data_IF_486944864810
#
_entry.id   IF_486944864810
#
_cell.length_a   1.000
_cell.length_b   1.000
_cell.length_c   1.000
_cell.angle_alpha   90.00
_cell.angle_beta   90.00
_cell.angle_gamma   90.00
#
_symmetry.space_group_name_H-M   'P 1'
#
loop_
_entity.id
_entity.type
_entity.pdbx_description
1 polymer ?
#
# COMPACT_ATOMS: atom_id res chain seq x y z
N UNK A 1 0.26 17.93 -26.84
CA UNK A 1 0.09 18.19 -25.37
C UNK A 1 -0.06 16.84 -24.84
N UNK A 2 1.56 16.22 -24.85
CA UNK A 2 1.44 14.66 -24.16
C UNK A 2 0.91 14.56 -22.94
N UNK A 3 -0.09 13.84 -22.47
CA UNK A 3 -1.05 13.35 -21.29
C UNK A 3 -0.45 11.85 -21.36
N UNK A 4 0.67 12.59 -19.62
CA UNK A 4 0.93 11.06 -18.75
C UNK A 4 0.76 10.07 -18.93
N UNK A 5 1.34 9.23 -18.79
CA UNK A 5 0.78 7.98 -18.31
C UNK A 5 0.78 7.64 -16.96
N UNK A 6 -0.56 7.62 -16.07
CA UNK A 6 -0.23 7.55 -14.41
C UNK A 6 0.25 6.02 -14.37
N UNK A 7 1.54 5.84 -13.67
CA UNK A 7 2.14 4.95 -13.05
C UNK A 7 1.50 4.77 -11.92
N UNK A 8 1.11 3.04 -11.81
CA UNK A 8 0.67 2.46 -10.43
C UNK A 8 1.65 3.04 -9.28
N UNK A 9 1.27 3.92 -8.50
CA UNK A 9 1.63 4.25 -7.02
C UNK A 9 1.59 3.48 -6.48
N UNK A 10 3.39 3.20 -5.39
CA UNK A 10 3.67 2.27 -4.84
C UNK A 10 2.80 2.12 -3.64
N UNK A 11 1.93 1.43 -2.43
CA UNK A 11 0.96 1.36 -1.41
C UNK A 11 2.48 2.61 -0.57
N UNK A 12 1.79 3.45 -0.35
CA UNK A 12 2.69 4.17 1.04
C UNK A 12 2.26 3.10 2.07
N UNK A 13 3.08 2.46 2.63
CA UNK A 13 3.16 1.92 3.81
C UNK A 13 2.75 2.65 4.86
N UNK A 14 4.16 3.08 5.90
CA UNK A 14 4.13 3.87 6.69
C UNK A 14 3.47 5.27 6.28
N UNK A 15 2.96 6.13 7.48
CA UNK A 15 2.96 7.00 7.67
C UNK A 15 4.18 7.85 7.77
N UNK A 16 5.42 7.29 8.80
CA UNK A 16 6.79 8.54 8.98
C UNK A 16 7.54 7.13 9.14
N UNK A 17 8.94 7.85 9.49
CA UNK A 17 10.02 6.81 9.99
C UNK A 17 9.72 6.74 11.37
N UNK A 18 9.24 7.01 12.06
CA UNK A 18 9.03 6.47 13.57
C UNK A 18 8.00 5.22 13.54
N UNK A 19 6.88 5.83 12.94
CA UNK A 19 5.69 4.53 12.59
C UNK A 19 6.50 3.26 12.37
N UNK A 20 7.40 3.10 11.21
CA UNK A 20 8.52 2.47 10.08
C UNK A 20 9.09 1.88 11.43
N UNK A 21 9.73 2.70 12.41
CA UNK A 21 10.76 1.99 13.52
C UNK A 21 10.08 1.08 14.28
N UNK A 22 8.84 1.69 15.02
CA UNK A 22 8.12 0.58 15.63
C UNK A 22 7.40 -0.41 15.11
N UNK A 23 7.25 -0.47 13.84
CA UNK A 23 6.94 -1.75 13.40
C UNK A 23 8.28 -2.76 12.98
N UNK A 24 9.56 -2.20 12.99
CA UNK A 24 10.59 -3.05 12.70
C UNK A 24 10.83 -3.44 14.29
N UNK A 25 10.84 -2.72 15.00
CA UNK A 25 10.97 -2.81 16.70
C UNK A 25 10.14 -4.31 16.42
N UNK A 26 8.80 -4.35 16.40
CA UNK A 26 7.87 -5.53 16.68
C UNK A 26 8.41 -6.93 16.19
N UNK A 27 9.15 -6.84 15.09
CA UNK A 27 9.57 -7.74 14.52
C UNK A 27 10.59 -8.60 15.23
N UNK A 28 11.86 -7.89 15.74
CA UNK A 28 12.75 -7.78 16.76
C UNK A 28 13.16 -7.94 17.79
N UNK A 29 11.54 -8.26 18.00
CA UNK A 29 11.32 -8.79 19.66
C UNK A 29 12.26 -9.92 19.90
N UNK A 30 12.76 -10.78 19.45
CA UNK A 30 13.59 -11.65 20.09
C UNK A 30 15.13 -11.04 20.54
N UNK A 31 15.57 -10.10 20.37
CA UNK A 31 16.65 -9.21 20.47
C UNK A 31 16.47 -8.42 21.90
N UNK A 32 15.33 -8.31 22.52
CA UNK A 32 14.53 -7.37 23.49
C UNK A 32 15.24 -7.76 25.07
N UNK A 33 15.93 -7.33 25.81
CA UNK A 33 16.30 -7.34 26.93
C UNK A 33 18.01 -7.91 26.97
N UNK A 34 18.20 -8.51 26.11
CA UNK A 34 19.73 -9.47 25.66
C UNK A 34 20.87 -7.64 26.06
N UNK A 35 21.97 -8.22 26.74
CA UNK A 35 22.75 -7.20 27.06
C UNK A 35 23.92 -6.93 26.18
N UNK A 36 24.06 -7.96 25.60
CA UNK A 36 24.95 -7.62 24.17
C UNK A 36 24.32 -7.51 23.03
N UNK A 37 23.31 -7.10 23.04
CA UNK A 37 23.13 -6.15 21.57
C UNK A 37 22.83 -4.73 21.42
N UNK A 38 23.88 -4.20 20.55
CA UNK A 38 23.61 -2.71 20.02
C UNK A 38 22.94 -2.10 19.08
N UNK A 39 22.17 -0.91 19.31
CA UNK A 39 21.57 -0.65 17.29
C UNK A 39 22.44 0.25 17.50
N UNK A 40 22.12 0.51 15.77
CA UNK A 40 23.67 1.74 14.93
C UNK A 40 22.59 1.50 13.55
N UNK A 41 22.20 3.13 13.73
CA UNK A 41 21.67 3.99 12.69
C UNK A 41 22.46 4.41 11.67
N UNK A 42 22.31 4.15 10.49
CA UNK A 42 22.84 5.02 9.16
C UNK A 42 22.47 5.92 9.35
N UNK A 43 23.52 6.86 9.14
CA UNK A 43 23.23 8.59 9.58
C UNK A 43 22.75 8.61 8.23
N UNK A 44 21.96 10.28 7.48
CA UNK A 44 21.03 10.42 8.34
C UNK A 44 19.45 10.23 8.85
N UNK A 45 19.24 9.27 7.75
CA UNK A 45 17.43 8.40 7.00
C UNK A 45 17.25 7.40 8.37
N UNK A 46 17.96 6.80 8.67
CA UNK A 46 18.39 5.49 9.87
C UNK A 46 18.05 5.94 10.77
N UNK A 47 18.56 7.34 12.15
CA UNK A 47 17.96 7.39 13.17
C UNK A 47 17.08 7.36 13.59
N UNK A 48 15.87 8.24 13.10
CA UNK A 48 14.82 8.03 13.84
C UNK A 48 14.02 6.84 13.84
N UNK A 49 14.66 5.96 12.91
CA UNK A 49 13.89 4.15 12.68
C UNK A 49 14.59 3.82 13.65
N UNK A 50 16.29 3.61 13.63
CA UNK A 50 16.85 3.24 14.83
C UNK A 50 16.90 3.21 16.09
N UNK A 51 16.43 4.73 16.88
CA UNK A 51 15.86 5.00 17.81
C UNK A 51 14.43 4.55 18.54
N UNK A 52 13.50 4.07 17.45
CA UNK A 52 12.76 3.62 18.26
C UNK A 52 12.62 1.99 17.99
N UNK A 53 13.36 1.31 17.44
CA UNK A 53 13.98 0.20 17.30
C UNK A 53 14.83 -0.35 18.81
N UNK A 54 16.14 1.10 19.12
CA UNK A 54 16.72 0.59 20.58
C UNK A 54 15.90 1.19 21.50
N UNK A 55 14.94 1.75 21.37
CA UNK A 55 14.20 2.31 22.50
C UNK A 55 13.47 1.19 22.86
N UNK A 56 12.77 0.42 22.11
CA UNK A 56 11.49 -0.87 22.16
C UNK A 56 12.22 -2.15 22.83
N UNK A 57 13.89 -2.55 22.11
CA UNK A 57 14.56 -3.29 22.53
C UNK A 57 15.52 -2.83 24.25
N UNK A 58 15.31 -1.69 24.43
CA UNK A 58 16.15 -1.58 25.58
C UNK A 58 17.51 -1.18 25.50
N UNK A 59 17.92 -1.31 24.32
CA UNK A 59 19.16 -1.63 23.94
C UNK A 59 20.28 -0.28 22.92
N UNK A 60 21.60 0.19 23.81
CA UNK A 60 22.18 1.37 23.51
C UNK A 60 22.08 1.66 21.67
N UNK A 61 22.14 2.76 21.52
CA UNK A 61 21.74 3.68 20.66
C UNK A 61 23.02 4.18 19.93
N UNK A 62 23.47 4.21 18.84
CA UNK A 62 24.58 5.31 18.05
C UNK A 62 24.75 5.40 16.82
N UNK A 63 24.84 6.47 15.81
CA UNK A 63 25.17 6.81 14.74
C UNK A 63 26.00 6.36 14.11
N UNK A 64 26.29 5.18 13.13
CA UNK A 64 26.96 4.95 11.91
C UNK A 64 27.20 5.71 10.85
N UNK A 65 28.20 6.22 10.45
CA UNK A 65 28.32 6.82 9.59
C UNK A 65 29.20 6.43 8.45
N UNK A 66 28.89 6.44 6.93
CA UNK A 66 29.14 5.60 6.05
C UNK A 66 29.26 6.91 4.92
N UNK A 67 30.38 6.94 4.74
CA UNK A 67 30.49 7.83 3.03
C UNK A 67 31.54 6.69 2.02
N UNK A 68 30.76 6.74 0.94
CA UNK A 68 31.45 6.46 -0.47
C UNK A 68 32.68 7.29 -0.88
N UNK A 69 33.46 5.87 -1.68
CA UNK A 69 34.90 6.64 -2.12
C UNK A 69 34.42 6.62 -3.33
N UNK A 70 34.39 7.76 -4.18
CA UNK A 70 33.97 7.84 -5.29
C UNK A 70 35.19 7.44 -6.32
N UNK A 71 34.67 7.19 -7.72
CA UNK A 71 35.98 6.63 -8.43
C UNK A 71 36.33 8.25 -9.23
N UNK A 72 37.76 8.04 -9.14
CA UNK A 72 38.46 9.49 -9.79
C UNK A 72 37.70 10.04 -11.24
N UNK A 73 37.42 11.08 -11.65
CA UNK A 73 36.49 11.46 -12.07
C UNK A 73 34.64 11.16 -12.49
N UNK A 74 34.40 10.01 -11.66
CA UNK A 74 33.05 9.34 -11.44
C UNK A 74 32.16 9.16 -10.29
N UNK A 75 31.93 10.47 -9.16
CA UNK A 75 32.07 10.57 -8.32
C UNK A 75 30.74 9.59 -7.42
N UNK A 76 30.14 9.23 -8.43
CA UNK A 76 28.69 8.56 -8.35
C UNK A 76 28.95 7.10 -8.28
N UNK A 77 30.27 6.50 -8.70
CA UNK A 77 30.62 5.38 -8.74
C UNK A 77 31.34 5.13 -7.64
N UNK A 78 31.36 4.31 -6.79
CA UNK A 78 31.67 4.05 -5.95
C UNK A 78 32.98 2.92 -5.90
N UNK A 79 34.28 3.12 -5.28
CA UNK A 79 35.41 1.91 -5.76
C UNK A 79 35.79 1.73 -4.12
N UNK A 80 34.85 1.92 -3.53
CA UNK A 80 35.04 1.46 -1.76
C UNK A 80 34.44 2.83 -0.82
N UNK A 81 34.69 2.51 0.50
CA UNK A 81 33.92 3.12 1.42
C UNK A 81 34.50 3.59 2.60
N UNK A 82 34.02 4.43 2.95
CA UNK A 82 34.59 5.12 4.34
C UNK A 82 34.05 5.11 5.54
N UNK A 83 33.87 4.27 6.69
CA UNK A 83 32.96 4.18 7.87
C UNK A 83 33.71 4.90 9.13
N UNK A 84 32.79 4.87 10.13
CA UNK A 84 33.24 5.53 11.87
C UNK A 84 34.28 4.58 12.21
N UNK A 85 35.20 5.42 12.55
CA UNK A 85 36.75 5.36 13.06
C UNK A 85 37.70 5.23 11.92
N UNK A 86 37.88 5.77 10.80
CA UNK A 86 38.89 6.10 9.83
C UNK A 86 39.19 4.43 8.90
N UNK A 87 38.32 3.43 9.22
CA UNK A 87 38.45 2.73 8.14
C UNK A 87 38.01 2.52 7.27
N UNK A 88 38.96 2.11 5.70
CA UNK A 88 38.40 2.27 4.28
C UNK A 88 38.62 0.74 3.95
N UNK A 89 37.60 0.43 3.42
CA UNK A 89 36.97 -0.74 2.68
C UNK A 89 37.06 -0.48 0.93
N UNK A 90 38.04 -1.47 0.41
CA UNK A 90 38.01 -0.86 -0.87
C UNK A 90 37.53 -2.15 -1.84
N UNK A 91 37.37 -2.07 -3.40
CA UNK A 91 37.06 -3.15 -4.21
C UNK A 91 38.16 -3.55 -4.98
N UNK A 92 38.69 -4.09 -4.84
CA UNK A 92 40.43 -4.40 -4.99
C UNK A 92 40.07 -4.85 -6.49
N UNK A 93 39.26 -5.27 -7.32
CA UNK A 93 39.04 -5.70 -8.69
C UNK A 93 38.33 -4.58 -9.16
N UNK A 94 37.17 -3.50 -8.56
CA UNK A 94 37.05 -2.33 -9.39
C UNK A 94 38.46 -1.36 -9.11
N UNK A 95 39.23 -1.34 -8.20
CA UNK A 95 40.21 -0.81 -8.66
C UNK A 95 41.44 -0.63 -9.57
N UNK A 96 41.46 -1.66 -9.44
CA UNK A 96 42.21 -2.48 -11.03
C UNK A 96 41.84 -2.35 -11.84
N UNK A 97 40.38 -2.52 -12.30
CA UNK A 97 39.62 -1.92 -13.51
C UNK A 97 39.78 -0.84 -14.31
N UNK A 98 40.14 0.15 -13.12
CA UNK A 98 39.69 2.04 -13.52
C UNK A 98 41.02 2.08 -13.45
N UNK A 99 42.09 1.42 -12.86
CA UNK A 99 43.62 1.42 -13.34
C UNK A 99 43.96 3.11 -11.67
N UNK A 100 42.95 3.10 -11.17
CA UNK A 100 43.10 4.02 -9.84
C UNK A 100 44.39 3.82 -9.22
N UNK A 101 45.21 4.80 -8.87
CA UNK A 101 46.35 4.73 -8.15
C UNK A 101 46.63 4.73 -6.69
N UNK A 102 47.46 4.07 -5.96
CA UNK A 102 47.31 4.21 -4.38
C UNK A 102 47.48 5.96 -4.01
N UNK A 103 47.67 6.90 -4.41
CA UNK A 103 48.01 8.63 -4.41
C UNK A 103 46.24 8.99 -4.21
N UNK A 104 45.89 8.27 -5.54
CA UNK A 104 44.35 9.30 -5.52
C UNK A 104 43.63 8.63 -4.99
N UNK A 105 43.60 7.25 -4.43
CA UNK A 105 43.14 6.76 -3.35
C UNK A 105 43.40 7.53 -2.19
N UNK A 106 44.18 7.53 -1.75
CA UNK A 106 44.53 8.20 -0.57
C UNK A 106 43.66 9.51 -0.63
N UNK A 107 43.91 10.63 -1.58
CA UNK A 107 43.43 12.18 -1.92
C UNK A 107 41.69 12.03 -1.89
N UNK A 108 41.17 10.59 -2.00
CA UNK A 108 39.76 10.80 -2.06
C UNK A 108 39.24 10.57 -0.15
N UNK A 109 39.99 9.32 -0.23
CA UNK A 109 40.07 9.15 1.55
C UNK A 109 40.21 9.93 2.69
N UNK A 110 41.38 10.59 2.18
CA UNK A 110 41.28 12.14 3.12
C UNK A 110 40.17 13.34 3.12
N UNK A 111 39.49 13.33 1.68
CA UNK A 111 38.35 13.98 1.70
C UNK A 111 37.62 13.66 2.80
N UNK A 112 37.17 12.31 2.39
CA UNK A 112 35.99 11.66 2.78
C UNK A 112 36.20 11.74 4.18
N UNK A 113 37.45 11.60 4.97
CA UNK A 113 37.75 11.16 6.49
C UNK A 113 37.38 12.64 6.91
N UNK A 114 38.19 13.93 6.71
CA UNK A 114 38.07 14.88 7.05
C UNK A 114 36.18 15.51 7.49
N UNK A 115 35.38 14.97 6.22
CA UNK A 115 33.89 15.12 6.05
C UNK A 115 33.05 14.15 7.17
N UNK A 116 33.52 13.17 7.27
CA UNK A 116 33.14 11.57 8.51
C UNK A 116 33.77 12.35 9.81
N UNK A 117 34.46 12.36 10.22
CA UNK A 117 35.24 12.96 11.14
C UNK A 117 34.20 14.77 11.43
N UNK A 118 34.17 15.01 10.59
CA UNK A 118 32.98 16.18 11.31
C UNK A 118 31.86 16.32 11.29
N UNK A 119 31.18 15.08 10.98
CA UNK A 119 29.97 14.33 11.62
C UNK A 119 30.06 13.50 12.85
N UNK A 120 31.10 12.91 13.23
CA UNK A 120 30.86 12.09 14.03
C UNK A 120 31.24 13.37 15.08
N UNK A 121 32.05 14.25 15.52
CA UNK A 121 32.44 14.96 16.23
C UNK A 121 30.73 16.21 16.17
N UNK A 122 30.00 16.02 15.13
CA UNK A 122 28.45 17.01 15.43
C UNK A 122 27.31 15.93 16.02
N UNK A 123 27.40 14.94 15.67
CA UNK A 123 27.06 13.72 15.96
C UNK A 123 26.58 13.32 17.77
N UNK A 124 28.03 13.25 18.25
CA UNK A 124 28.75 12.57 19.62
C UNK A 124 28.93 13.21 19.82
N UNK A 125 28.92 14.59 20.43
CA UNK A 125 29.67 15.60 21.04
C UNK A 125 30.20 15.51 22.02
N UNK A 126 31.60 14.83 21.36
CA UNK A 126 32.73 14.37 22.52
C UNK A 126 32.51 12.96 22.98
N UNK A 127 31.31 12.21 23.01
CA UNK A 127 31.19 10.80 22.80
C UNK A 127 31.97 9.71 22.43
N UNK A 128 32.67 8.79 23.26
CA UNK A 128 33.47 7.83 22.07
C UNK A 128 32.20 7.25 21.33
N UNK A 129 32.58 6.18 20.26
CA UNK A 129 31.66 5.74 19.41
C UNK A 129 31.62 4.10 20.49
N UNK A 130 30.45 3.42 20.35
CA UNK A 130 29.64 2.22 21.31
C UNK A 130 31.24 1.11 20.08
N UNK A 131 31.52 0.07 21.56
CA UNK A 131 32.36 -0.87 21.26
C UNK A 131 31.48 -2.41 21.09
N UNK A 132 31.56 -2.51 19.44
CA UNK A 132 30.74 -3.39 19.28
C UNK A 132 31.25 -4.76 18.97
N UNK A 133 32.93 -4.70 19.63
CA UNK A 133 33.52 -6.05 19.64
C UNK A 133 32.87 -7.13 20.45
N UNK A 134 32.40 -8.12 20.04
CA UNK A 134 31.39 -9.73 20.12
C UNK A 134 30.52 -8.75 20.45
N UNK A 135 29.58 -8.33 19.65
CA UNK A 135 28.34 -7.91 20.54
C UNK A 135 27.57 -8.41 19.21
N UNK A 136 25.93 -8.34 19.55
CA UNK A 136 24.93 -8.02 17.91
C UNK A 136 24.83 -7.17 18.25
N UNK A 137 24.93 -6.33 17.03
CA UNK A 137 24.52 -5.21 16.01
C UNK A 137 23.24 -4.90 15.45
N UNK A 138 22.38 -4.94 15.65
CA UNK A 138 21.41 -5.02 14.71
C UNK A 138 21.42 -3.10 14.11
N UNK A 139 22.19 -2.96 12.63
CA UNK A 139 22.22 -2.26 11.61
C UNK A 139 21.00 -1.80 11.33
N UNK A 140 20.52 -0.36 11.32
CA UNK A 140 19.12 -0.21 10.91
C UNK A 140 19.53 1.18 9.64
N UNK A 141 18.61 1.21 8.73
CA UNK A 141 18.42 2.19 7.89
C UNK A 141 16.86 2.57 7.81
N UNK A 142 16.20 3.82 6.99
CA UNK A 142 15.35 4.20 6.52
C UNK A 142 14.07 3.50 5.10
N UNK A 143 15.37 2.59 4.75
CA UNK A 143 14.86 1.44 3.89
C UNK A 143 16.24 1.06 3.00
N UNK A 144 15.95 0.32 1.90
CA UNK A 144 17.28 0.02 0.87
C UNK A 144 16.86 -0.34 -0.19
N UNK A 145 17.53 0.63 -0.94
CA UNK A 145 17.25 0.61 -2.51
C UNK A 145 17.83 -0.24 -3.19
N UNK A 146 19.71 0.08 -3.51
CA UNK A 146 20.49 -0.45 -3.93
C UNK A 146 21.40 -1.32 -2.92
N UNK A 147 21.23 -1.35 -1.86
CA UNK A 147 22.09 -1.35 -0.83
C UNK A 147 23.48 -1.20 -0.71
N UNK A 148 24.01 -0.09 -1.31
CA UNK A 148 24.98 0.29 -1.08
C UNK A 148 25.65 0.97 -0.46
N UNK A 149 25.04 1.62 0.66
CA UNK A 149 25.68 2.30 1.81
C UNK A 149 25.67 1.50 2.85
N UNK A 150 24.13 0.38 2.90
CA UNK A 150 24.24 -0.81 3.70
C UNK A 150 25.51 -1.63 3.68
N UNK A 151 25.88 -2.25 2.57
CA UNK A 151 26.96 -3.60 2.51
C UNK A 151 28.33 -2.56 2.66
N UNK A 152 28.41 -1.13 2.34
CA UNK A 152 29.49 -0.76 3.16
C UNK A 152 29.84 -0.36 4.69
N UNK A 153 28.30 -0.42 4.96
CA UNK A 153 28.60 -0.25 6.56
C UNK A 153 28.83 -1.66 6.90
N UNK A 154 28.32 -3.24 6.64
CA UNK A 154 28.45 -4.04 6.78
C UNK A 154 30.02 -4.77 6.84
N UNK A 155 30.12 -4.25 5.69
CA UNK A 155 31.75 -4.56 5.45
C UNK A 155 33.16 -3.77 6.51
N UNK A 156 32.28 -2.87 6.71
CA UNK A 156 33.27 -1.93 7.90
C UNK A 156 33.16 -2.47 9.14
N UNK A 157 32.13 -2.75 9.27
CA UNK A 157 31.98 -3.04 10.57
C UNK A 157 32.17 -4.86 11.30
N UNK A 158 32.55 -5.78 10.20
CA UNK A 158 32.93 -6.88 10.13
C UNK A 158 34.67 -6.98 10.50
N UNK A 159 34.94 -5.84 9.87
CA UNK A 159 36.59 -5.52 10.34
C UNK A 159 36.69 -5.14 12.03
N UNK A 160 35.53 -5.16 12.89
CA UNK A 160 35.00 -4.72 14.18
C UNK A 160 35.11 -5.84 14.96
N UNK A 161 35.07 -7.11 14.28
CA UNK A 161 34.32 -8.50 15.44
C UNK A 161 33.27 -8.46 16.15
N UNK A 162 32.30 -7.85 15.58
CA UNK A 162 30.79 -8.34 15.72
C UNK A 162 30.98 -9.83 16.18
N UNK A 163 29.83 -10.01 17.25
CA UNK A 163 29.52 -11.54 17.29
C UNK A 163 28.29 -12.08 16.07
N UNK A 164 27.49 -11.21 15.88
CA UNK A 164 26.57 -10.86 14.79
C UNK A 164 26.26 -9.63 14.61
N UNK A 165 25.68 -9.52 13.00
CA UNK A 165 25.72 -8.08 12.26
C UNK A 165 23.90 -8.96 11.95
N UNK A 166 22.85 -8.06 12.22
CA UNK A 166 21.71 -8.06 11.65
C UNK A 166 20.86 -6.76 11.10
N UNK A 167 20.55 -6.92 9.69
CA UNK A 167 20.36 -5.75 9.05
C UNK A 167 18.48 -5.55 9.06
N UNK A 168 18.34 -4.43 9.48
CA UNK A 168 17.01 -4.19 10.10
C UNK A 168 16.65 -2.99 9.27
N UNK A 169 15.30 -3.21 8.18
CA UNK A 169 15.00 -2.21 7.09
C UNK A 169 13.29 -2.20 7.21
N UNK A 170 12.72 -0.48 6.94
CA UNK A 170 11.36 -0.60 6.89
C UNK A 170 10.52 -1.25 5.38
N UNK A 171 11.81 -0.95 4.39
CA UNK A 171 11.08 -1.43 3.04
C UNK A 171 12.43 -1.69 2.21
N UNK A 172 12.44 -2.80 1.53
CA UNK A 172 13.76 -2.85 0.39
C UNK A 172 12.85 -4.03 -0.60
N UNK A 173 12.97 -3.92 -1.64
CA UNK A 173 13.36 -5.18 -2.69
C UNK A 173 13.62 -6.22 -2.08
N UNK A 174 12.79 -7.18 -2.90
CA UNK A 174 12.90 -8.50 -2.46
C UNK A 174 14.67 -9.18 -2.80
N UNK A 175 14.73 -8.69 -4.39
CA UNK A 175 16.65 -9.33 -4.16
C UNK A 175 17.60 -8.64 -3.56
N UNK A 176 17.16 -7.50 -3.27
CA UNK A 176 18.55 -6.51 -2.22
C UNK A 176 18.21 -7.43 -0.67
N UNK A 177 16.91 -7.92 -0.25
CA UNK A 177 16.98 -8.71 0.81
C UNK A 177 17.40 -10.24 0.32
N UNK A 178 17.31 -10.76 -0.28
CA UNK A 178 18.26 -11.64 -0.67
C UNK A 178 19.39 -11.53 -0.62
N UNK A 179 19.63 -10.35 -1.33
CA UNK A 179 21.42 -10.27 -0.86
C UNK A 179 21.96 -10.46 0.46
N UNK A 180 21.38 -9.43 1.23
CA UNK A 180 21.97 -8.86 2.36
C UNK A 180 21.75 -10.28 3.20
N UNK A 181 20.57 -11.21 3.00
CA UNK A 181 20.49 -12.46 3.93
C UNK A 181 21.58 -13.69 3.53
N UNK A 182 22.20 -13.55 2.47
CA UNK A 182 23.74 -13.85 1.81
C UNK A 182 24.55 -13.42 2.47
N UNK A 183 24.68 -12.51 3.41
CA UNK A 183 26.18 -12.17 4.06
C UNK A 183 25.83 -11.40 5.57
N UNK A 184 24.67 -11.18 5.87
CA UNK A 184 25.04 -10.88 7.72
C UNK A 184 23.95 -12.20 8.19
N UNK A 185 23.99 -12.24 9.43
CA UNK A 185 23.77 -13.53 10.18
C UNK A 185 21.74 -13.43 10.21
N UNK A 186 21.22 -12.35 10.46
CA UNK A 186 19.97 -11.64 10.09
C UNK A 186 19.35 -10.49 9.38
N UNK A 187 18.29 -10.83 8.42
CA UNK A 187 17.71 -9.69 7.45
C UNK A 187 16.67 -9.78 7.70
N UNK A 188 15.83 -8.35 8.62
CA UNK A 188 14.51 -7.87 8.69
C UNK A 188 14.58 -7.01 8.50
N UNK A 189 13.60 -7.35 7.19
CA UNK A 189 12.07 -6.27 6.71
C UNK A 189 11.18 -6.39 7.01
N UNK A 190 10.38 -5.37 6.84
CA UNK A 190 9.11 -5.05 7.29
C UNK A 190 8.03 -5.27 6.17
N UNK A 191 8.49 -4.92 4.89
CA UNK A 191 8.21 -4.66 3.91
C UNK A 191 8.55 -4.59 2.32
N UNK A 192 8.15 -5.36 1.55
CA UNK A 192 8.80 -5.61 0.34
C UNK A 192 8.28 -5.67 -0.37
N UNK A 193 7.98 -3.95 -1.60
CA UNK A 193 6.24 -3.57 -1.83
C UNK A 193 7.19 -3.70 -3.54
N UNK A 194 6.17 -4.41 -4.24
CA UNK A 194 6.89 -4.13 -6.01
C UNK A 194 5.44 -3.46 -6.45
N UNK A 195 5.88 -3.23 -7.70
CA UNK A 195 7.08 -2.62 -7.74
C UNK A 195 7.92 -1.87 -7.20
N UNK A 196 8.83 -1.80 -6.51
CA UNK A 196 9.88 -0.78 -5.71
C UNK A 196 10.58 -0.28 -6.75
N UNK A 197 10.30 1.25 -6.31
CA UNK A 197 10.81 2.60 -6.99
C UNK A 197 11.79 3.14 -6.34
N UNK A 198 11.10 3.85 -5.10
CA UNK A 198 11.93 4.10 -4.60
C UNK A 198 11.97 4.35 -2.57
N UNK A 199 12.79 4.31 -1.90
CA UNK A 199 12.82 4.14 -0.22
C UNK A 199 11.52 5.26 0.00
N UNK A 200 11.51 6.40 -0.26
CA UNK A 200 10.87 8.04 0.26
C UNK A 200 8.95 7.15 -0.24
N UNK A 201 8.87 6.26 -1.19
CA UNK A 201 7.55 6.00 -1.63
C UNK A 201 6.76 4.83 -0.92
N UNK A 202 7.45 4.34 0.11
CA UNK A 202 6.71 3.85 1.10
C UNK A 202 6.13 4.16 2.12
N UNK A 203 6.65 5.62 2.20
CA UNK A 203 6.08 6.54 3.60
C UNK A 203 5.44 7.96 3.30
N UNK A 204 4.04 7.46 3.41
CA UNK A 204 3.52 9.28 3.37
C UNK A 204 4.12 10.49 3.56
N UNK A 205 5.17 10.44 4.34
CA UNK A 205 5.78 11.82 5.27
C UNK A 205 7.10 11.23 5.15
N UNK A 206 8.05 11.26 4.36
CA UNK A 206 9.58 11.46 4.03
C UNK A 206 10.51 12.73 3.76
N UNK A 207 10.41 13.72 5.13
CA UNK A 207 10.78 14.68 4.99
C UNK A 207 11.94 14.44 5.51
N UNK A 208 13.20 15.55 4.79
CA UNK A 208 14.34 15.43 5.48
C UNK A 208 14.76 15.16 6.60
N UNK A 209 15.71 14.41 6.93
CA UNK A 209 16.11 14.60 8.59
C UNK A 209 17.33 15.11 8.93
N UNK A 210 16.89 16.19 9.66
CA UNK A 210 18.28 17.14 9.64
C UNK A 210 19.36 16.59 11.06
N UNK A 211 20.38 17.39 10.79
CA UNK A 211 21.61 16.81 11.84
C UNK A 211 21.11 17.14 13.31
N UNK A 212 20.77 18.54 13.42
CA UNK A 212 19.85 18.98 15.02
C UNK A 212 18.58 17.61 15.44
N UNK A 213 17.97 16.64 14.44
CA UNK A 213 17.12 15.24 14.60
C UNK A 213 17.88 14.72 15.12
N UNK A 214 19.14 14.68 14.43
CA UNK A 214 20.09 13.38 15.04
C UNK A 214 20.48 13.65 15.73
N UNK A 215 21.27 14.99 16.34
CA UNK A 215 21.97 15.02 17.97
C UNK A 215 20.35 14.83 18.85
N UNK A 216 19.36 15.25 18.60
CA UNK A 216 18.37 15.65 19.24
C UNK A 216 17.85 13.88 20.26
N UNK A 217 17.77 13.08 18.99
CA UNK A 217 17.24 11.55 19.48
C UNK A 217 18.77 10.57 19.97
N UNK A 218 20.09 10.85 19.41
CA UNK A 218 20.95 10.40 19.86
C UNK A 218 21.47 10.87 21.74
N UNK A 219 20.79 11.95 21.70
CA UNK A 219 20.35 12.47 23.91
C UNK A 219 19.45 11.89 24.51
N UNK A 220 18.70 10.75 23.76
CA UNK A 220 17.76 11.11 24.64
C UNK A 220 17.82 9.36 24.90
N UNK A 221 17.61 9.03 26.04
CA UNK A 221 17.83 7.43 26.57
C UNK A 221 17.14 6.13 26.22
N UNK A 222 18.07 5.54 25.25
CA UNK A 222 17.33 4.54 24.73
C UNK A 222 16.87 3.04 25.56
N UNK A 223 18.16 2.87 27.16
CA UNK A 223 17.92 1.84 27.94
C UNK A 223 17.85 2.58 29.52
N UNK A 224 17.60 1.54 30.07
CA UNK A 224 16.88 2.16 31.63
C UNK A 224 15.21 2.52 31.28
N UNK A 225 14.84 2.83 30.42
CA UNK A 225 13.57 3.26 30.51
C UNK A 225 12.67 1.70 30.49
N UNK A 226 11.67 2.24 31.47
CA UNK A 226 10.61 0.47 30.87
C UNK A 226 10.43 0.60 29.94
N UNK A 227 10.45 -0.81 29.36
CA UNK A 227 9.71 -0.86 28.16
C UNK A 227 8.28 -0.92 28.12
N UNK A 228 8.19 -0.19 26.58
CA UNK A 228 7.21 0.40 25.61
C UNK A 228 5.65 -0.64 26.27
N UNK A 229 4.72 -0.09 26.84
CA UNK A 229 3.58 -1.21 27.08
C UNK A 229 3.43 -1.53 25.77
N UNK A 230 2.88 -3.17 26.14
CA UNK A 230 2.47 -4.22 24.57
C UNK A 230 1.46 -2.81 23.38
N UNK A 231 1.56 -2.64 22.80
CA UNK A 231 0.76 -2.39 21.88
C UNK A 231 -0.88 -2.90 21.63
N UNK A 232 -1.73 -2.10 22.16
CA UNK A 232 -3.10 -2.85 21.74
C UNK A 232 -3.05 -3.65 20.97
N UNK A 233 -3.27 -5.08 21.12
CA UNK A 233 -3.30 -5.93 19.63
C UNK A 233 -4.77 -5.54 18.66
N UNK A 234 -5.05 -5.80 17.65
CA UNK A 234 -5.93 -5.61 17.17
C UNK A 234 -7.21 -5.25 16.86
N UNK A 235 -7.34 -6.52 17.96
CA UNK A 235 -8.51 -6.67 18.92
C UNK A 235 -8.85 -5.68 19.66
N UNK A 236 -8.08 -5.39 20.64
CA UNK A 236 -8.02 -4.36 21.90
C UNK A 236 -8.79 -3.34 21.46
N UNK A 237 -7.67 -2.70 19.94
CA UNK A 237 -8.31 -1.67 18.84
C UNK A 237 -9.59 -1.63 18.90
N UNK A 238 -9.74 -2.56 18.06
CA UNK A 238 -11.68 -2.59 17.62
C UNK A 238 -12.30 -2.84 18.90
N UNK A 239 -12.26 -3.30 19.50
CA UNK A 239 -12.88 -3.28 21.02
C UNK A 239 -13.01 -1.69 22.19
N UNK A 240 -12.21 -1.14 21.91
CA UNK A 240 -12.04 0.64 22.32
C UNK A 240 -12.48 1.38 21.44
N UNK A 241 -12.70 1.03 19.78
CA UNK A 241 -13.30 1.72 18.94
C UNK A 241 -14.52 1.42 18.42
N UNK A 242 -15.35 0.14 19.25
CA UNK A 242 -16.36 -0.24 18.88
C UNK A 242 -17.65 0.40 19.65
N UNK A 243 -18.53 0.48 18.31
CA UNK A 243 -19.89 0.85 19.41
C UNK A 243 -21.27 -0.20 19.78
N UNK A 244 -21.33 -0.40 20.73
CA UNK A 244 -22.45 -1.16 21.47
C UNK A 244 -24.03 -0.95 20.42
N UNK A 245 -24.47 -2.18 19.55
CA UNK A 245 -25.18 -1.76 18.34
C UNK A 245 -26.01 -3.40 18.82
N UNK A 246 -27.03 -3.57 19.78
CA UNK A 246 -27.52 -4.72 20.73
C UNK A 246 -28.45 -5.01 19.44
N UNK A 247 -29.01 -4.13 18.90
CA UNK A 247 -30.06 -3.85 17.55
C UNK A 247 -29.98 -4.22 16.69
N UNK A 248 -28.49 -4.08 15.99
CA UNK A 248 -27.46 -4.44 14.83
C UNK A 248 -27.27 -3.05 14.19
N UNK A 249 -28.02 -2.07 14.71
CA UNK A 249 -28.08 -0.59 13.98
C UNK A 249 -27.25 0.23 15.43
N UNK A 250 -26.23 1.46 15.34
CA UNK A 250 -26.48 1.86 16.20
C UNK A 250 -27.59 3.13 16.40
N UNK A 251 -27.80 3.72 17.75
CA UNK A 251 -28.53 4.75 18.47
C UNK A 251 -28.42 5.81 17.18
N UNK A 252 -29.50 6.40 16.60
CA UNK A 252 -29.68 7.82 15.95
C UNK A 252 -28.42 8.80 15.92
N UNK A 253 -28.50 9.37 16.73
CA UNK A 253 -27.33 10.51 17.41
C UNK A 253 -26.10 10.23 16.97
N UNK A 254 -25.44 8.69 17.77
CA UNK A 254 -24.19 8.04 17.30
C UNK A 254 -24.15 8.26 16.08
N UNK A 255 -25.08 7.47 15.43
CA UNK A 255 -24.62 7.20 13.90
C UNK A 255 -24.79 8.78 13.22
N UNK A 256 -25.57 9.95 13.59
CA UNK A 256 -25.30 11.49 13.13
C UNK A 256 -23.81 11.75 13.20
N UNK A 257 -23.49 12.14 14.81
CA UNK A 257 -21.88 12.11 14.83
C UNK A 257 -20.49 11.03 14.32
N UNK A 258 -20.84 9.89 14.13
CA UNK A 258 -19.93 9.58 13.33
C UNK A 258 -19.98 9.82 11.36
N UNK A 259 -21.20 9.58 11.29
CA UNK A 259 -21.35 10.19 9.59
C UNK A 259 -20.75 11.57 9.74
N UNK A 260 -21.09 12.66 10.38
CA UNK A 260 -21.18 13.78 10.33
C UNK A 260 -21.73 14.62 8.96
N UNK A 261 -20.56 15.67 8.19
CA UNK A 261 -20.75 15.61 6.71
C UNK A 261 -20.12 15.26 5.16
N UNK A 262 -19.76 13.98 5.99
CA UNK A 262 -19.47 13.27 5.27
C UNK A 262 -20.29 12.71 3.65
N UNK A 263 -19.44 12.63 2.47
CA UNK A 263 -19.78 12.96 1.25
C UNK A 263 -20.71 11.24 0.57
N UNK A 264 -19.20 10.31 1.16
CA UNK A 264 -19.42 9.14 0.94
C UNK A 264 -18.87 8.41 2.59
N UNK A 265 -20.20 7.28 2.88
CA UNK A 265 -20.02 6.40 3.76
C UNK A 265 -19.93 4.91 3.29
N UNK A 266 -18.87 4.13 3.61
CA UNK A 266 -18.30 2.73 3.16
C UNK A 266 -19.05 1.67 4.77
N UNK A 267 -19.55 0.64 4.76
CA UNK A 267 -20.43 -0.13 5.23
C UNK A 267 -19.94 -1.50 4.95
N UNK A 268 -18.89 -1.88 5.87
CA UNK A 268 -18.47 -3.10 5.83
C UNK A 268 -19.88 -4.19 5.92
N UNK A 269 -18.97 -5.65 6.56
CA UNK A 269 -19.45 -6.56 6.71
C UNK A 269 -18.33 -7.81 7.50
N UNK A 270 -18.75 -8.25 8.59
CA UNK A 270 -17.93 -9.48 9.35
C UNK A 270 -17.41 -10.52 8.11
N UNK A 271 -18.92 -10.78 7.52
CA UNK A 271 -19.13 -12.08 6.61
C UNK A 271 -19.89 -12.21 6.06
N UNK A 272 -19.99 -12.31 4.66
CA UNK A 272 -21.42 -13.13 4.08
C UNK A 272 -22.45 -13.41 4.27
N UNK A 273 -23.38 -13.61 3.75
CA UNK A 273 -24.44 -14.42 4.33
C UNK A 273 -25.43 -14.33 5.51
N UNK A 274 -24.76 -13.68 6.64
CA UNK A 274 -25.68 -13.70 7.88
C UNK A 274 -26.23 -12.50 7.97
N UNK A 275 -27.64 -13.32 8.45
CA UNK A 275 -29.10 -12.24 7.91
C UNK A 275 -28.77 -10.24 9.09
N UNK A 276 -28.15 -10.82 10.02
CA UNK A 276 -28.42 -10.05 10.95
C UNK A 276 -27.41 -8.74 10.15
N UNK A 277 -26.30 -8.86 9.84
CA UNK A 277 -25.34 -8.19 9.10
C UNK A 277 -25.85 -7.28 7.54
N UNK A 278 -27.12 -8.28 6.79
CA UNK A 278 -27.72 -7.83 5.83
C UNK A 278 -28.63 -6.80 6.64
N UNK A 279 -29.44 -6.78 7.31
CA UNK A 279 -30.61 -6.16 7.85
C UNK A 279 -29.59 -4.60 8.69
N UNK A 280 -28.67 -4.74 9.50
CA UNK A 280 -28.13 -4.08 9.83
C UNK A 280 -27.63 -2.65 8.93
N UNK A 281 -27.21 -3.74 7.50
CA UNK A 281 -26.51 -2.27 6.28
C UNK A 281 -27.44 -2.25 5.66
N UNK A 282 -29.09 -2.69 6.04
CA UNK A 282 -30.04 -2.09 4.82
C UNK A 282 -30.73 -0.86 5.77
N UNK A 283 -30.82 -1.01 7.00
CA UNK A 283 -31.32 -0.07 8.18
C UNK A 283 -30.43 1.30 7.93
N UNK A 284 -29.22 0.69 8.13
CA UNK A 284 -28.13 2.11 8.03
C UNK A 284 -28.28 2.66 6.74
N UNK A 285 -28.62 2.28 5.16
CA UNK A 285 -28.48 2.52 3.59
C UNK A 285 -29.77 3.40 4.01
N UNK A 286 -31.22 2.92 4.43
CA UNK A 286 -32.23 3.87 4.87
C UNK A 286 -32.11 4.86 5.62
N UNK A 287 -31.45 4.67 6.78
CA UNK A 287 -31.65 6.14 7.05
C UNK A 287 -30.37 7.11 6.93
N UNK A 288 -29.45 6.59 5.98
CA UNK A 288 -28.69 6.90 5.18
C UNK A 288 -29.16 8.23 3.81
N UNK A 289 -30.47 8.00 3.45
CA UNK A 289 -31.21 8.06 2.31
C UNK A 289 -31.80 9.00 3.00
N UNK A 290 -32.89 8.83 3.97
CA UNK A 290 -34.01 9.47 4.40
C UNK A 290 -33.31 10.73 5.37
N UNK A 291 -32.58 10.72 6.48
CA UNK A 291 -31.72 11.53 6.69
C UNK A 291 -30.66 12.66 6.68
N UNK A 292 -30.03 12.09 5.77
CA UNK A 292 -28.52 12.31 5.45
C UNK A 292 -28.79 13.11 3.58
N UNK A 293 -29.52 12.72 2.73
CA UNK A 293 -29.65 12.47 1.77
C UNK A 293 -28.80 12.06 0.51
N UNK A 294 -28.41 10.89 0.95
CA UNK A 294 -27.68 9.57 0.16
C UNK A 294 -28.43 9.01 -0.93
N UNK A 295 -28.27 9.42 -2.29
CA UNK A 295 -28.62 9.09 -3.34
C UNK A 295 -27.97 8.32 -4.52
N UNK A 296 -26.87 7.58 -3.84
CA UNK A 296 -26.31 6.81 -4.56
C UNK A 296 -25.76 5.25 -3.29
N UNK A 297 -26.55 4.05 -3.95
CA UNK A 297 -25.92 3.15 -3.18
C UNK A 297 -25.43 1.99 -4.28
N UNK A 298 -23.36 2.01 -3.88
CA UNK A 298 -22.88 1.19 -4.50
C UNK A 298 -22.29 0.00 -3.43
N UNK A 299 -23.07 -1.31 -4.13
CA UNK A 299 -22.61 -2.31 -3.70
C UNK A 299 -21.42 -3.06 -4.18
N UNK A 300 -20.71 -3.90 -3.61
CA UNK A 300 -19.91 -5.06 -3.93
C UNK A 300 -20.08 -5.90 -4.87
N UNK A 301 -20.74 -5.95 -6.10
CA UNK A 301 -22.07 -6.67 -6.90
C UNK A 301 -21.41 -6.31 -8.57
N UNK A 302 -21.56 -6.89 -9.48
CA UNK A 302 -21.61 -6.63 -10.68
C UNK A 302 -22.14 -6.05 -11.09
N UNK A 303 -21.97 -4.92 -11.87
CA UNK A 303 -22.27 -3.37 -12.51
C UNK A 303 -23.67 -4.52 -13.31
N UNK A 304 -24.10 -5.26 -14.36
CA UNK A 304 -25.23 -5.40 -14.98
C UNK A 304 -26.13 -5.63 -13.92
N UNK A 305 -25.87 -7.20 -13.45
CA UNK A 305 -26.67 -7.83 -12.23
C UNK A 305 -27.51 -6.14 -10.97
N UNK A 306 -26.68 -5.50 -10.75
CA UNK A 306 -27.05 -3.90 -10.14
C UNK A 306 -27.43 -2.86 -10.96
N UNK A 307 -27.15 -3.05 -12.16
CA UNK A 307 -28.03 -2.14 -13.12
C UNK A 307 -29.06 -2.22 -13.26
N UNK A 308 -29.86 -3.67 -13.37
CA UNK A 308 -31.00 -4.18 -13.78
C UNK A 308 -32.00 -4.01 -11.96
N UNK A 309 -31.43 -3.89 -11.05
CA UNK A 309 -32.17 -3.80 -9.90
C UNK A 309 -32.14 -2.04 -9.79
N UNK A 310 -30.93 -1.12 -10.49
CA UNK A 310 -31.22 0.15 -10.75
C UNK A 310 -32.48 0.69 -11.58
N UNK A 311 -32.84 -0.01 -12.28
CA UNK A 311 -33.67 0.28 -13.17
C UNK A 311 -35.32 0.07 -12.62
N UNK A 312 -35.19 -0.98 -11.96
CA UNK A 312 -36.57 -1.47 -11.06
C UNK A 312 -36.58 -0.80 -10.22
N UNK A 313 -35.49 0.02 -9.07
CA UNK A 313 -35.53 0.77 -8.34
C UNK A 313 -36.01 2.10 -8.83
N UNK A 314 -35.77 2.78 -9.74
CA UNK A 314 -35.69 4.01 -10.32
C UNK A 314 -37.49 4.34 -11.37
N UNK A 315 -37.60 2.78 -10.70
CA UNK A 315 -39.28 2.96 -12.29
C UNK A 315 -38.73 2.57 -13.71
N UNK A 316 -37.67 2.86 -14.19
CA UNK A 316 -37.55 2.17 -15.39
C UNK A 316 -37.98 0.87 -16.00
N UNK A 317 -38.18 1.35 -17.20
CA UNK A 317 -39.07 -0.22 -17.69
C UNK A 317 -38.02 -1.39 -17.67
N UNK A 318 -39.02 -2.78 -17.24
CA UNK A 318 -38.17 -3.93 -17.17
C UNK A 318 -38.94 -4.69 -16.28
N UNK A 319 -38.55 -5.35 -14.93
CA UNK A 319 -39.06 -5.83 -13.75
C UNK A 319 -40.26 -4.94 -13.39
N UNK A 320 -41.23 -6.02 -13.06
CA UNK A 320 -42.23 -5.84 -11.74
C UNK A 320 -42.12 -5.78 -9.90
N UNK A 321 -41.16 -6.79 -10.32
CA UNK A 321 -40.94 -7.44 -8.73
C UNK A 321 -39.90 -7.09 -8.28
N UNK A 322 -39.23 -7.17 -6.67
CA UNK A 322 -37.30 -7.21 -6.87
C UNK A 322 -37.33 -7.86 -6.98
N UNK A 323 -38.00 -9.51 -6.88
CA UNK A 323 -37.57 -10.67 -6.53
C UNK A 323 -37.25 -10.71 -8.59
N UNK A 324 -37.70 -10.36 -9.91
CA UNK A 324 -37.61 -10.38 -11.04
C UNK A 324 -36.28 -9.63 -10.99
N UNK A 325 -36.12 -8.45 -10.68
CA UNK A 325 -34.55 -7.47 -10.38
C UNK A 325 -33.56 -8.02 -10.22
N UNK A 326 -33.78 -8.69 -9.04
CA UNK A 326 -32.18 -10.13 -8.17
C UNK A 326 -32.29 -10.88 -9.29
N UNK A 327 -32.57 -11.26 -10.04
CA UNK A 327 -32.85 -12.53 -10.81
C UNK A 327 -31.55 -12.81 -11.57
N UNK A 328 -31.06 -11.78 -11.97
CA UNK A 328 -29.57 -11.66 -12.51
C UNK A 328 -28.30 -11.95 -11.98
N UNK A 329 -28.24 -11.37 -10.33
CA UNK A 329 -27.77 -11.99 -9.54
C UNK A 329 -27.41 -13.43 -9.56
N UNK A 330 -26.82 -14.23 -10.92
CA UNK A 330 -26.84 -15.76 -10.91
C UNK A 330 -25.26 -16.68 -10.33
N UNK A 331 -24.26 -15.63 -10.77
CA UNK A 331 -22.87 -15.97 -10.02
C UNK A 331 -22.32 -16.60 -9.03
N UNK A 332 -23.11 -15.77 -8.05
CA UNK A 332 -23.13 -15.83 -6.72
C UNK A 332 -24.27 -16.89 -6.14
N UNK A 333 -23.84 -17.54 -4.63
CA UNK A 333 -25.36 -18.02 -4.06
C UNK A 333 -26.05 -17.25 -4.05
N UNK A 334 -27.34 -17.80 -3.86
CA UNK A 334 -28.77 -17.01 -3.13
C UNK A 334 -28.62 -16.34 -2.60
N UNK A 335 -28.21 -16.91 -1.34
CA UNK A 335 -28.34 -16.60 -0.47
C UNK A 335 -27.31 -14.66 0.20
N UNK A 336 -26.37 -14.75 -0.84
CA UNK A 336 -25.67 -13.55 -1.12
C UNK A 336 -26.39 -12.34 -1.71
N UNK A 337 -26.82 -12.19 -2.43
CA UNK A 337 -27.78 -10.91 -3.21
C UNK A 337 -29.15 -11.46 -3.29
N UNK A 338 -29.59 -12.85 -3.41
CA UNK A 338 -30.95 -12.93 -3.94
C UNK A 338 -32.09 -13.27 -2.24
N UNK A 339 -31.52 -12.71 -1.68
CA UNK A 339 -32.28 -12.90 -0.20
C UNK A 339 -33.22 -12.12 0.00
N UNK A 340 -34.31 -12.13 1.29
CA UNK A 340 -35.23 -11.51 1.55
C UNK A 340 -34.60 -10.71 2.07
N UNK A 341 -34.08 -10.00 2.62
CA UNK A 341 -33.29 -8.71 3.36
C UNK A 341 -32.80 -7.72 1.90
N UNK A 342 -32.23 -8.23 0.95
CA UNK A 342 -32.00 -7.36 -0.06
C UNK A 342 -33.32 -7.36 -0.83
N UNK A 343 -33.56 -8.18 -1.17
CA UNK A 343 -35.36 -8.64 -2.02
C UNK A 343 -36.22 -7.01 -0.86
N UNK A 344 -36.10 -7.21 0.20
CA UNK A 344 -36.91 -5.85 1.02
C UNK A 344 -36.75 -4.59 0.88
N UNK A 345 -35.48 -4.57 0.81
CA UNK A 345 -34.50 -3.25 0.59
C UNK A 345 -34.63 -2.38 -0.61
N UNK A 346 -34.73 -3.21 -1.70
CA UNK A 346 -34.42 -3.14 -2.90
C UNK A 346 -36.46 -2.73 -3.16
N UNK A 347 -37.31 -3.71 -2.62
CA UNK A 347 -38.74 -3.38 -2.91
C UNK A 347 -38.71 -1.35 -1.73
N UNK A 348 -38.00 -1.76 -0.96
CA UNK A 348 -38.50 0.04 -0.18
C UNK A 348 -38.03 1.12 -1.18
N UNK A 349 -36.83 0.51 -2.00
CA UNK A 349 -36.38 1.61 -2.61
C UNK A 349 -36.70 2.30 -3.74
N UNK A 350 -37.81 1.26 -4.43
CA UNK A 350 -38.14 1.19 -5.38
C UNK A 350 -39.42 2.39 -4.67
N UNK A 351 -40.30 1.80 -3.48
CA UNK A 351 -40.97 2.69 -3.11
C UNK A 351 -40.80 4.31 -2.76
N UNK A 352 -39.44 4.46 -2.23
CA UNK A 352 -38.98 5.40 -1.85
C UNK A 352 -38.96 6.21 -2.95
N UNK A 353 -38.10 5.64 -3.69
CA UNK A 353 -37.80 6.64 -4.86
C UNK A 353 -39.44 6.86 -5.98
N UNK A 354 -40.44 6.30 -5.61
CA UNK A 354 -41.63 6.73 -6.53
C UNK A 354 -42.17 7.89 -5.57
N UNK A 355 -42.26 7.97 -4.35
CA UNK A 355 -42.72 9.17 -3.31
C UNK A 355 -41.65 10.46 -3.66
N UNK A 356 -40.49 10.49 -4.18
CA UNK A 356 -39.20 11.64 -4.03
C UNK A 356 -39.46 12.20 -5.63
N UNK A 357 -39.72 10.67 -6.39
CA UNK A 357 -40.45 11.50 -7.83
C UNK A 357 -41.50 12.28 -8.12
N UNK A 358 -42.53 11.87 -7.04
CA UNK A 358 -44.01 12.89 -6.96
C UNK A 358 -43.53 14.03 -6.69
N UNK A 359 -42.94 13.75 -5.60
CA UNK A 359 -42.65 15.09 -4.75
C UNK A 359 -41.63 16.22 -5.73
N UNK A 360 -41.13 15.83 -6.53
CA UNK A 360 -39.81 16.59 -8.06
C UNK A 360 -38.48 16.57 -7.30
N UNK A 361 -38.62 15.65 -6.14
CA UNK A 361 -37.20 15.21 -5.47
C UNK A 361 -35.95 14.17 -6.53
N UNK A 362 -34.85 14.40 -5.81
CA UNK A 362 -34.18 13.58 -6.48
C UNK A 362 -34.37 12.47 -5.82
N UNK A 363 -34.03 10.72 -7.31
CA UNK A 363 -34.22 9.73 -6.45
C UNK A 363 -32.85 8.85 -6.47
N UNK A 364 -32.10 7.80 -5.62
CA UNK A 364 -31.27 7.08 -4.94
C UNK A 364 -31.42 6.25 -6.07
N UNK A 365 -30.31 6.07 -6.81
CA UNK A 365 -29.72 5.03 -7.50
C UNK A 365 -29.01 3.68 -6.85
N UNK A 366 -28.95 2.42 -7.34
CA UNK A 366 -28.55 1.53 -6.53
C UNK A 366 -27.37 0.90 -8.37
N UNK A 367 -26.36 0.44 -8.09
CA UNK A 367 -24.36 0.90 -8.30
C UNK A 367 -24.03 -0.50 -8.13
N UNK A 368 -22.88 -1.54 -9.23
CA UNK A 368 -22.41 -2.45 -8.64
C UNK A 368 -21.38 -1.57 -8.93
N UNK A 369 -20.15 -1.92 -8.17
CA UNK A 369 -18.68 -2.25 -7.86
C UNK A 369 -18.20 -2.16 -8.90
N UNK A 370 -18.54 -4.24 -9.00
CA UNK A 370 -17.71 -4.97 -9.37
C UNK A 370 -16.97 -5.07 -10.73
N UNK A 371 -16.00 -5.72 -11.01
CA UNK A 371 -15.87 -5.53 -12.68
C UNK A 371 -15.55 -6.92 -13.03
N UNK A 372 -16.06 -7.75 -12.04
CA UNK A 372 -15.78 -9.48 -12.37
C UNK A 372 -16.84 -9.92 -13.49
N UNK A 373 -18.04 -9.21 -13.91
CA UNK A 373 -18.76 -10.03 -15.33
C UNK A 373 -18.74 -9.45 -16.59
N UNK A 374 -17.14 -9.76 -16.63
CA UNK A 374 -16.71 -9.21 -18.25
C UNK A 374 -17.89 -9.86 -19.27
N UNK A 375 -18.34 -10.91 -19.61
CA UNK A 375 -18.71 -11.35 -20.98
C UNK A 375 -20.53 -11.01 -20.40
N UNK A 376 -20.84 -10.60 -19.53
CA UNK A 376 -22.27 -9.59 -19.34
C UNK A 376 -22.25 -8.56 -19.51
N UNK A 377 -21.23 -7.90 -19.51
CA UNK A 377 -21.20 -6.40 -19.43
C UNK A 377 -20.70 -6.14 -20.90
N UNK A 378 -20.32 -7.17 -21.84
CA UNK A 378 -20.29 -6.92 -23.06
C UNK A 378 -21.14 -7.15 -23.69
N UNK A 379 -21.70 -8.21 -23.54
CA UNK A 379 -23.32 -8.27 -23.97
C UNK A 379 -24.10 -7.02 -24.14
N UNK A 380 -24.38 -6.53 -22.42
CA UNK A 380 -25.08 -5.44 -22.43
C UNK A 380 -25.11 -4.11 -23.29
N UNK A 381 -23.57 -3.79 -23.77
CA UNK A 381 -22.55 -3.24 -24.70
C UNK A 381 -23.13 -3.34 -26.15
N UNK A 382 -23.10 -4.57 -26.39
CA UNK A 382 -23.68 -4.98 -28.12
C UNK A 382 -24.75 -4.97 -28.03
N UNK A 383 -25.79 -5.36 -26.97
CA UNK A 383 -26.82 -5.34 -27.02
C UNK A 383 -27.95 -4.17 -27.00
N UNK A 384 -27.44 -2.98 -26.26
CA UNK A 384 -27.66 -1.59 -26.78
C UNK A 384 -27.00 -1.25 -27.79
N UNK A 385 -26.23 -1.19 -28.13
CA UNK A 385 -25.66 -0.95 -29.89
C UNK A 385 -26.79 -1.56 -30.88
N UNK A 386 -27.01 -3.12 -30.64
CA UNK A 386 -27.87 -3.50 -31.69
C UNK A 386 -29.27 -2.85 -32.01
N UNK A 387 -29.80 -1.85 -30.56
CA UNK A 387 -30.81 -0.59 -30.87
C UNK A 387 -30.73 0.00 -31.38
N UNK A 388 -29.52 1.24 -31.29
CA UNK A 388 -29.01 2.33 -31.82
C UNK A 388 -27.98 2.43 -33.03
N UNK A 389 -27.21 1.62 -33.45
CA UNK A 389 -26.53 1.57 -34.12
C UNK A 389 -25.86 -0.43 -34.83
N UNK A 390 -26.73 -0.78 -35.24
CA UNK A 390 -26.03 -1.99 -35.83
C UNK A 390 -24.84 -2.27 -36.43
N UNK A 391 -24.23 -1.26 -36.72
CA UNK A 391 -22.72 -1.15 -37.42
C UNK A 391 -21.68 -1.55 -36.36
N UNK A 392 -22.12 -0.45 -35.36
CA UNK A 392 -21.39 -0.24 -34.30
C UNK A 392 -21.59 -1.95 -33.34
N UNK A 393 -22.40 -2.31 -33.31
CA UNK A 393 -22.94 -3.74 -32.73
C UNK A 393 -21.98 -4.51 -33.13
N UNK A 394 -22.12 -4.66 -34.61
CA UNK A 394 -20.93 -5.54 -35.65
C UNK A 394 -19.57 -5.30 -34.82
N UNK A 395 -19.35 -4.37 -35.09
CA UNK A 395 -17.86 -4.12 -34.75
C UNK A 395 -17.19 -3.79 -33.44
N UNK A 396 -18.34 -4.11 -32.14
CA UNK A 396 -18.12 -4.38 -30.65
C UNK A 396 -18.15 -5.73 -30.92
N UNK A 397 -18.87 -6.71 -31.69
CA UNK A 397 -18.60 -7.88 -31.96
C UNK A 397 -17.39 -8.40 -32.15
N UNK A 398 -16.87 -8.04 -33.40
CA UNK A 398 -15.16 -8.27 -33.59
C UNK A 398 -14.28 -7.88 -33.09
N UNK A 399 -14.37 -6.67 -31.72
CA UNK A 399 -13.09 -6.40 -31.06
C UNK A 399 -13.63 -7.32 -29.97
N UNK A 400 -14.94 -7.76 -29.38
CA UNK A 400 -14.96 -8.52 -28.11
C UNK A 400 -14.80 -9.79 -28.31
N UNK A 401 -14.18 -10.28 -29.97
CA UNK A 401 -13.97 -11.72 -30.11
C UNK A 401 -12.79 -12.20 -29.61
N UNK A 402 -12.00 -10.86 -29.51
CA UNK A 402 -10.65 -11.20 -28.57
C UNK A 402 -10.65 -12.11 -27.63
N UNK A 403 -11.64 -11.81 -26.35
CA UNK A 403 -12.01 -12.17 -25.35
C UNK A 403 -12.18 -13.88 -25.45
N UNK A 404 -12.17 -14.67 -26.83
CA UNK A 404 -12.75 -16.10 -26.84
C UNK A 404 -11.90 -16.68 -26.78
N UNK A 405 -10.20 -16.27 -26.88
CA UNK A 405 -9.12 -17.29 -26.98
C UNK A 405 -8.78 -17.19 -25.39
N UNK A 406 -9.57 -16.58 -24.55
CA UNK A 406 -9.31 -17.14 -23.42
C UNK A 406 -10.69 -18.26 -22.46
N UNK A 407 -11.14 -18.90 -23.21
CA UNK A 407 -12.08 -20.21 -23.00
C UNK A 407 -12.13 -21.10 -21.52
N UNK A 408 -11.83 -20.65 -20.71
CA UNK A 408 -12.32 -20.84 -19.31
C UNK A 408 -12.56 -20.52 -18.39
N UNK A 409 -13.42 -21.07 -17.35
CA UNK A 409 -13.94 -20.20 -16.71
C UNK A 409 -12.96 -19.12 -15.91
N UNK A 410 -12.03 -19.49 -16.28
CA UNK A 410 -10.75 -18.65 -15.13
C UNK A 410 -9.96 -17.60 -15.65
N UNK A 411 -11.12 -16.32 -15.57
CA UNK A 411 -10.88 -15.28 -15.92
C UNK A 411 -9.60 -15.03 -15.08
N UNK A 412 -9.58 -14.97 -13.43
CA UNK A 412 -7.76 -15.06 -13.39
C UNK A 412 -6.81 -15.05 -14.14
N UNK A 413 -6.88 -16.77 -14.40
CA UNK A 413 -5.69 -16.80 -15.58
C UNK A 413 -5.54 -15.80 -16.63
N UNK A 414 -6.86 -15.70 -17.30
CA UNK A 414 -6.40 -14.10 -18.50
C UNK A 414 -5.76 -12.82 -18.04
N UNK A 415 -6.19 -12.54 -16.44
CA UNK A 415 -5.84 -11.59 -15.44
C UNK A 415 -4.15 -11.59 -15.47
N UNK A 416 -3.63 -12.65 -14.95
CA UNK A 416 -2.47 -13.67 -14.67
C UNK A 416 -1.41 -13.31 -15.84
N UNK A 417 -2.30 -13.82 -16.99
CA UNK A 417 -1.18 -13.89 -18.37
C UNK A 417 -1.21 -12.57 -18.76
N UNK A 418 -2.48 -11.61 -18.79
CA UNK A 418 -2.01 -10.51 -19.10
C UNK A 418 -0.90 -9.08 -18.51
N UNK A 419 -1.41 -9.31 -17.14
CA UNK A 419 -0.85 -8.62 -16.22
C UNK A 419 0.94 -9.45 -16.60
N UNK A 420 1.10 -10.37 -16.63
CA UNK A 420 2.64 -11.12 -16.24
C UNK A 420 3.69 -10.73 -17.97
N UNK A 421 2.72 -10.64 -18.89
CA UNK A 421 3.11 -10.36 -20.36
C UNK A 421 3.00 -11.81 -20.64
N UNK A 422 2.43 -12.75 -20.45
CA UNK A 422 2.73 -14.08 -20.70
C UNK A 422 1.13 -14.83 -21.44
N UNK A 423 0.88 -13.52 -22.64
CA UNK A 423 -0.54 -14.27 -23.53
C UNK A 423 -0.60 -12.69 -24.68
N UNK A 424 -1.06 -13.05 -25.50
CA UNK A 424 -2.32 -12.03 -26.21
C UNK A 424 -3.18 -11.07 -25.00
N UNK A 425 -3.22 -10.18 -25.34
CA UNK A 425 -3.92 -8.96 -24.39
C UNK A 425 -5.19 -8.21 -25.52
N UNK A 426 -6.51 -8.49 -24.73
CA UNK A 426 -7.50 -7.52 -25.52
C UNK A 426 -7.65 -6.18 -25.35
N UNK A 427 -6.70 -5.13 -24.12
CA UNK A 427 -6.92 -3.77 -23.91
C UNK A 427 -7.04 -2.90 -24.67
N UNK A 428 -6.69 -3.08 -26.06
CA UNK A 428 -6.03 -2.45 -27.18
C UNK A 428 -7.91 -2.43 -27.87
N UNK A 429 -8.59 -3.24 -27.84
CA UNK A 429 -9.44 -3.62 -28.37
C UNK A 429 -11.11 -3.22 -27.84
N UNK A 430 -10.66 -3.47 -26.32
CA UNK A 430 -11.38 -3.05 -25.21
C UNK A 430 -11.36 -1.30 -25.42
N UNK A 431 -10.18 -0.91 -24.88
CA UNK A 431 -9.60 0.52 -25.17
C UNK A 431 -10.68 1.68 -26.57
N UNK A 432 -10.33 0.79 -27.60
CA UNK A 432 -11.29 1.03 -28.83
C UNK A 432 -12.63 1.00 -28.91
N UNK A 433 -13.20 0.50 -28.36
CA UNK A 433 -14.52 0.13 -28.38
C UNK A 433 -15.24 1.27 -27.27
N UNK A 434 -14.72 1.45 -26.02
CA UNK A 434 -14.87 2.73 -25.50
C UNK A 434 -14.79 4.07 -25.80
N UNK A 435 -13.77 3.96 -26.50
CA UNK A 435 -13.36 5.41 -27.37
C UNK A 435 -14.49 5.81 -28.63
N UNK A 436 -14.98 4.43 -29.06
CA UNK A 436 -15.92 4.71 -29.93
C UNK A 436 -17.38 4.89 -29.04
N UNK A 437 -17.74 4.48 -28.72
CA UNK A 437 -18.56 4.80 -27.98
C UNK A 437 -18.77 6.23 -26.77
N UNK A 438 -17.72 6.75 -26.53
CA UNK A 438 -17.75 7.95 -26.00
C UNK A 438 -17.86 9.25 -27.14
N UNK A 439 -17.17 8.49 -27.98
CA UNK A 439 -17.31 9.83 -29.33
C UNK A 439 -18.90 9.79 -29.72
N UNK A 440 -19.93 9.01 -29.75
CA UNK A 440 -20.81 8.98 -30.80
C UNK A 440 -21.79 8.83 -29.54
N UNK A 441 -21.08 8.86 -28.47
CA UNK A 441 -22.44 8.86 -26.97
C UNK A 441 -23.49 10.40 -27.39
N UNK A 442 -22.97 11.61 -27.73
CA UNK A 442 -24.12 12.13 -27.90
C UNK A 442 -25.16 12.16 -28.65
N UNK A 443 -24.79 10.88 -30.41
CA UNK A 443 -25.70 11.04 -31.26
C UNK A 443 -26.45 9.91 -30.56
N UNK A 444 -26.04 8.86 -29.88
CA UNK A 444 -26.94 8.01 -29.31
C UNK A 444 -27.61 8.38 -28.20
N UNK A 445 -27.08 9.46 -27.55
CA UNK A 445 -28.14 10.16 -26.18
C UNK A 445 -29.99 10.85 -27.02
N UNK A 446 -29.77 10.70 -28.55
CA UNK A 446 -30.52 11.50 -29.31
C UNK A 446 -31.60 10.32 -30.22
N UNK A 447 -31.20 9.06 -29.99
CA UNK A 447 -31.83 8.05 -30.76
C UNK A 447 -32.43 6.75 -28.84
#
# INVERSE_FOLDING_TARGET
MTRAIRRHQPRRVFRDRREAGRVLADLLTAYRGRPDVIVLGLARGGLPVAYEVARSLGAPLDAFIVRKLGAPGHEEFAVGALASGGRVVVNDDILRGLRVTPEQLREIAEREARELARREAAYRGGRPPLEVTGKTVILVDDGLATGSSMMAAVQALRESEPAEIVVAVPAAPESTCREFAAIVEDMVCASMPTPFLAVGESFWDFSQVSDEEVQALLAKPTTGAPPAPPRPSPAELVAHEAVDAPGGVPPADVLDDLIGDARVVLIGESSHGTHEFYEARAEITKWLIENKGFNAVAAEADWPDAYRVNRYARGLAGDATPEEALRGFERFPAWMWRNSVVRDFVGWLRWHNGRRAAEGGRQTGFYGLDLYSLHRSMREVIGYLDTVDVKAAARARARYACFDHSDGPDRQAYGYAAGFGAGPTCERQAAEQLIELQRDALEYLSK
#
